data_IF_170428339288
#
_entry.id   IF_170428339288
#
_cell.length_a   1.000
_cell.length_b   1.000
_cell.length_c   1.000
_cell.angle_alpha   90.00
_cell.angle_beta   90.00
_cell.angle_gamma   90.00
#
_symmetry.space_group_name_H-M   'P 1'
#
loop_
_entity.id
_entity.type
_entity.pdbx_description
1 polymer ?
#
# COMPACT_ATOMS: atom_id res chain seq x y z
N UNK A 1 18.82 5.99 -33.42
CA UNK A 1 17.96 6.88 -32.44
C UNK A 1 17.43 5.49 -31.72
N UNK A 2 17.16 6.71 -30.46
CA UNK A 2 16.25 6.07 -29.26
C UNK A 2 14.61 5.63 -29.58
N UNK A 3 14.70 4.64 -28.88
CA UNK A 3 13.07 4.54 -29.21
C UNK A 3 12.28 5.36 -27.78
N UNK A 4 11.07 5.43 -28.11
CA UNK A 4 10.30 6.25 -26.62
C UNK A 4 10.67 5.77 -25.37
N UNK A 5 10.68 4.27 -25.54
CA UNK A 5 10.73 3.36 -24.36
C UNK A 5 12.01 3.65 -23.76
N UNK A 6 13.00 3.47 -24.72
CA UNK A 6 14.70 3.84 -24.16
C UNK A 6 14.26 5.78 -22.89
N UNK A 7 13.71 6.27 -23.38
CA UNK A 7 14.06 7.60 -22.95
C UNK A 7 12.81 7.44 -21.39
N UNK A 8 11.81 6.72 -21.78
CA UNK A 8 10.93 6.50 -20.61
C UNK A 8 11.79 5.31 -19.57
N UNK A 9 13.08 4.71 -20.02
CA UNK A 9 13.61 3.68 -18.91
C UNK A 9 14.38 4.55 -18.62
N UNK A 10 14.85 5.81 -18.73
CA UNK A 10 16.54 6.50 -18.46
C UNK A 10 17.50 5.74 -19.22
N UNK A 11 17.57 5.01 -19.85
CA UNK A 11 18.69 4.32 -20.72
C UNK A 11 19.63 5.49 -21.21
N UNK A 12 20.54 6.24 -20.61
CA UNK A 12 21.12 6.61 -21.58
C UNK A 12 22.01 6.23 -22.30
N UNK A 13 21.86 5.66 -23.53
CA UNK A 13 22.72 5.14 -24.51
C UNK A 13 23.51 6.04 -25.21
N UNK A 14 24.73 5.96 -25.17
CA UNK A 14 26.22 6.84 -25.02
C UNK A 14 26.97 7.33 -24.28
N UNK A 15 27.98 6.91 -23.96
CA UNK A 15 29.18 7.67 -23.25
C UNK A 15 30.32 6.99 -24.31
N UNK A 16 29.96 7.77 -25.95
CA UNK A 16 30.96 7.74 -26.69
C UNK A 16 31.39 9.65 -27.07
N UNK A 17 32.57 10.08 -26.71
CA UNK A 17 33.14 10.81 -27.29
C UNK A 17 34.68 10.42 -27.78
N UNK A 18 34.12 10.22 -29.26
CA UNK A 18 35.50 9.90 -30.00
C UNK A 18 35.89 11.47 -30.28
N UNK A 19 36.96 11.54 -30.12
CA UNK A 19 38.34 12.50 -30.12
C UNK A 19 38.06 12.29 -32.04
N UNK A 20 38.40 13.72 -32.45
CA UNK A 20 39.22 14.26 -33.96
C UNK A 20 38.65 15.81 -34.35
N UNK A 21 39.07 16.57 -34.16
CA UNK A 21 40.13 17.80 -34.72
C UNK A 21 40.67 18.67 -34.38
N UNK A 22 42.13 18.55 -35.15
CA UNK A 22 43.22 19.40 -34.72
C UNK A 22 42.59 21.50 -35.14
N UNK A 23 43.07 22.19 -34.33
CA UNK A 23 43.45 23.28 -34.69
C UNK A 23 44.17 24.06 -33.59
N UNK A 24 45.60 24.29 -34.51
CA UNK A 24 46.79 25.08 -33.29
C UNK A 24 46.49 26.82 -33.33
N UNK A 25 46.41 27.15 -31.91
CA UNK A 25 47.39 28.04 -31.72
C UNK A 25 47.88 28.34 -30.40
N UNK A 26 49.27 28.69 -30.03
CA UNK A 26 50.02 28.88 -28.79
C UNK A 26 49.82 30.00 -27.56
N UNK A 27 49.16 29.46 -26.40
CA UNK A 27 50.04 30.43 -25.44
C UNK A 27 49.90 29.77 -23.53
N UNK A 28 51.33 29.32 -23.18
CA UNK A 28 51.66 29.86 -21.99
C UNK A 28 51.43 29.03 -20.78
N UNK A 29 51.83 28.27 -19.79
CA UNK A 29 52.23 27.69 -18.61
C UNK A 29 50.79 28.59 -17.76
N UNK A 30 50.17 27.14 -16.84
CA UNK A 30 50.38 27.64 -15.58
C UNK A 30 50.47 25.42 -15.09
N UNK A 31 51.56 25.33 -14.28
CA UNK A 31 51.29 24.15 -13.57
C UNK A 31 49.87 23.95 -12.37
N UNK A 32 49.39 22.76 -12.49
CA UNK A 32 49.08 22.22 -10.98
C UNK A 32 47.89 21.12 -11.32
N UNK A 33 48.38 20.02 -10.90
CA UNK A 33 48.20 19.16 -9.78
C UNK A 33 46.36 18.61 -10.41
N UNK A 34 46.98 16.97 -9.85
CA UNK A 34 45.96 15.82 -9.81
C UNK A 34 45.07 15.82 -9.33
N UNK A 35 43.91 15.55 -9.57
CA UNK A 35 42.41 15.32 -8.72
C UNK A 35 41.65 14.29 -9.73
N UNK A 36 41.65 12.66 -8.62
CA UNK A 36 41.42 11.83 -8.75
C UNK A 36 39.94 11.72 -8.27
N UNK A 37 38.91 11.75 -9.66
CA UNK A 37 37.45 11.88 -9.45
C UNK A 37 36.78 10.38 -9.35
N UNK A 38 37.02 10.09 -7.79
CA UNK A 38 35.92 8.66 -7.57
C UNK A 38 34.54 8.92 -7.85
N UNK A 39 33.97 8.11 -8.99
CA UNK A 39 32.85 7.65 -9.85
C UNK A 39 32.23 6.81 -8.32
N UNK A 40 30.69 7.22 -7.58
CA UNK A 40 30.21 6.18 -6.61
C UNK A 40 29.97 4.86 -7.39
N UNK A 41 30.31 3.84 -7.08
CA UNK A 41 30.10 2.43 -6.79
C UNK A 41 28.99 2.33 -7.07
N UNK A 42 28.14 1.94 -7.90
CA UNK A 42 26.40 1.39 -8.30
C UNK A 42 27.06 0.34 -7.52
N UNK A 43 25.59 0.01 -5.74
CA UNK A 43 25.63 -0.96 -4.90
C UNK A 43 24.67 -1.64 -5.95
N UNK A 44 24.89 -2.69 -6.18
CA UNK A 44 24.36 -4.07 -6.45
C UNK A 44 23.64 -4.57 -5.22
N UNK A 45 23.16 -3.84 -4.45
CA UNK A 45 22.10 -4.67 -3.45
C UNK A 45 20.87 -5.37 -4.03
N UNK A 46 20.96 -6.65 -3.91
CA UNK A 46 19.64 -7.14 -4.22
C UNK A 46 18.37 -6.48 -2.90
N UNK A 47 17.64 -5.70 -3.89
CA UNK A 47 16.34 -5.23 -2.90
C UNK A 47 15.68 -5.80 -2.82
N UNK A 48 15.65 -6.77 -1.75
CA UNK A 48 14.70 -7.31 -0.44
C UNK A 48 13.63 -6.39 -0.82
N UNK A 49 12.42 -6.28 -0.61
CA UNK A 49 11.30 -5.42 -0.60
C UNK A 49 11.10 -4.41 0.53
N UNK A 50 11.94 -3.39 0.67
CA UNK A 50 12.26 -2.49 1.75
C UNK A 50 10.88 -1.33 1.38
N UNK A 51 10.17 -1.69 2.30
CA UNK A 51 9.02 -1.02 2.78
C UNK A 51 9.11 0.45 2.60
N UNK A 52 9.47 1.20 1.47
CA UNK A 52 9.40 2.29 1.19
C UNK A 52 8.76 3.54 2.02
N UNK A 53 8.90 3.42 2.81
CA UNK A 53 8.55 4.91 3.59
C UNK A 53 8.70 6.38 2.99
N UNK A 54 7.69 6.88 2.73
CA UNK A 54 7.06 8.20 1.65
C UNK A 54 8.54 9.29 1.84
N UNK A 55 9.48 9.52 0.89
CA UNK A 55 10.66 10.19 0.76
C UNK A 55 9.94 12.08 0.28
N UNK A 56 9.00 12.17 0.87
CA UNK A 56 8.71 13.21 0.25
C UNK A 56 8.32 13.64 -1.53
N UNK A 57 8.46 12.57 -2.23
CA UNK A 57 8.04 12.64 -3.58
C UNK A 57 6.95 12.51 -4.18
N UNK A 58 6.17 13.29 -4.46
CA UNK A 58 5.03 12.14 -5.32
C UNK A 58 5.21 12.09 -6.36
N UNK A 59 5.41 10.42 -6.02
CA UNK A 59 5.65 9.49 -7.14
C UNK A 59 4.73 8.13 -7.10
N UNK A 60 3.27 8.53 -6.57
CA UNK A 60 2.48 7.49 -5.99
C UNK A 60 0.98 7.99 -6.97
N UNK A 61 1.25 9.16 -7.39
CA UNK A 61 -0.07 9.55 -7.96
C UNK A 61 0.03 10.35 -9.45
N UNK A 62 -1.32 10.54 -10.18
CA UNK A 62 -1.36 11.04 -11.65
C UNK A 62 -0.06 10.81 -12.52
N UNK A 63 0.60 11.52 -13.54
CA UNK A 63 1.45 11.05 -14.48
C UNK A 63 2.57 10.36 -14.13
N UNK A 64 3.17 10.78 -12.83
CA UNK A 64 4.20 10.02 -12.29
C UNK A 64 4.40 9.00 -11.53
N UNK A 65 2.83 8.28 -10.85
CA UNK A 65 2.66 7.17 -10.70
C UNK A 65 2.09 6.13 -11.68
N UNK A 66 1.67 6.83 -12.44
CA UNK A 66 1.51 6.12 -13.66
C UNK A 66 2.95 5.18 -14.32
N UNK A 67 3.75 6.21 -14.59
CA UNK A 67 5.32 6.08 -15.47
C UNK A 67 5.91 4.98 -13.97
N UNK A 68 5.90 5.14 -13.06
CA UNK A 68 6.96 4.58 -12.11
C UNK A 68 5.69 2.76 -11.87
N UNK A 69 4.86 2.73 -12.15
CA UNK A 69 3.93 1.97 -12.37
C UNK A 69 4.58 1.08 -13.49
N UNK A 70 4.79 2.02 -14.63
CA UNK A 70 4.65 0.79 -15.52
C UNK A 70 6.64 0.40 -16.05
N UNK A 71 7.33 1.48 -15.58
CA UNK A 71 9.00 0.60 -15.32
C UNK A 71 8.36 -0.64 -14.53
N UNK A 72 8.04 -0.48 -13.41
CA UNK A 72 8.14 -1.83 -12.26
C UNK A 72 7.24 -2.95 -13.17
N UNK A 73 6.08 -2.97 -13.78
CA UNK A 73 5.65 -3.87 -14.87
C UNK A 73 6.63 -4.04 -15.32
N UNK A 74 7.29 -3.02 -16.09
CA UNK A 74 8.13 -3.53 -17.34
C UNK A 74 9.52 -4.48 -16.70
N UNK A 75 10.18 -4.11 -15.55
CA UNK A 75 10.81 -4.75 -14.79
C UNK A 75 10.92 -6.46 -14.47
N UNK A 76 9.34 -6.58 -13.77
CA UNK A 76 9.09 -7.73 -13.53
C UNK A 76 8.48 -8.57 -14.75
N UNK A 77 8.31 -8.11 -15.40
CA UNK A 77 8.40 -9.10 -17.19
C UNK A 77 9.52 -9.46 -17.49
N UNK A 78 10.46 -8.08 -17.31
CA UNK A 78 11.56 -8.68 -17.71
C UNK A 78 12.25 -9.92 -16.58
N UNK A 79 12.21 -9.38 -15.92
CA UNK A 79 13.03 -11.09 -14.45
C UNK A 79 12.21 -12.31 -14.64
N UNK A 80 10.40 -11.73 -15.06
CA UNK A 80 9.75 -13.81 -15.17
C UNK A 80 10.57 -14.24 -16.78
N UNK A 81 10.70 -13.34 -17.25
CA UNK A 81 11.45 -13.63 -18.71
C UNK A 81 12.50 -14.44 -18.39
N UNK A 82 13.42 -13.93 -17.68
CA UNK A 82 14.73 -14.29 -17.45
C UNK A 82 14.37 -15.53 -16.75
N UNK A 83 14.00 -15.77 -15.77
CA UNK A 83 13.49 -16.91 -14.97
C UNK A 83 13.15 -17.76 -15.65
N UNK A 84 11.94 -17.90 -16.41
CA UNK A 84 11.09 -18.77 -17.37
C UNK A 84 12.17 -19.66 -18.63
N UNK A 85 13.57 -18.82 -19.03
CA UNK A 85 14.92 -18.73 -19.98
C UNK A 85 15.29 -20.06 -19.12
N UNK A 86 15.69 -19.51 -17.69
CA UNK A 86 16.56 -20.52 -16.66
C UNK A 86 16.01 -21.82 -16.20
N UNK A 87 14.55 -21.82 -15.97
CA UNK A 87 13.89 -22.96 -16.29
C UNK A 87 13.73 -23.99 -17.14
N UNK A 88 14.05 -23.21 -18.16
CA UNK A 88 13.57 -24.05 -19.56
C UNK A 88 15.21 -24.77 -19.62
N UNK A 89 16.05 -23.65 -19.76
CA UNK A 89 17.57 -24.54 -19.61
C UNK A 89 17.85 -25.31 -18.87
N UNK A 90 17.25 -25.64 -17.57
CA UNK A 90 17.45 -26.46 -16.53
C UNK A 90 16.64 -28.16 -17.09
N UNK A 91 15.50 -28.00 -17.34
CA UNK A 91 14.68 -28.53 -17.80
C UNK A 91 15.53 -29.70 -18.62
N UNK A 92 15.75 -28.46 -19.87
CA UNK A 92 16.53 -29.17 -20.84
C UNK A 92 17.33 -29.89 -20.69
N UNK A 93 18.11 -29.58 -19.40
CA UNK A 93 19.75 -30.20 -18.88
C UNK A 93 19.09 -31.74 -18.09
N UNK A 94 18.21 -31.48 -17.90
CA UNK A 94 17.55 -32.94 -16.77
C UNK A 94 16.67 -33.52 -18.03
N UNK A 95 16.46 -33.14 -19.09
CA UNK A 95 16.00 -34.10 -20.02
C UNK A 95 17.07 -34.73 -21.13
N UNK A 96 18.20 -33.79 -21.19
CA UNK A 96 19.00 -35.00 -22.20
C UNK A 96 19.86 -35.88 -21.56
N UNK A 97 19.33 -36.56 -20.79
CA UNK A 97 19.87 -37.53 -20.20
C UNK A 97 19.38 -39.20 -21.18
N UNK A 98 18.37 -38.78 -22.11
CA UNK A 98 17.48 -40.13 -22.62
C UNK A 98 18.02 -39.72 -24.35
N UNK A 99 18.16 -40.63 -24.75
CA UNK A 99 18.43 -40.68 -26.19
C UNK A 99 17.08 -40.11 -26.84
N UNK A 100 17.92 -39.51 -27.93
CA UNK A 100 16.93 -38.91 -28.57
C UNK A 100 15.99 -39.89 -29.81
N UNK A 101 14.78 -40.25 -29.94
CA UNK A 101 14.15 -40.87 -31.08
C UNK A 101 13.10 -39.69 -31.50
N UNK A 102 12.81 -39.73 -32.87
CA UNK A 102 11.73 -39.20 -34.08
C UNK A 102 10.63 -38.55 -33.50
N UNK A 103 10.27 -38.44 -32.50
CA UNK A 103 9.37 -37.05 -31.83
C UNK A 103 9.54 -36.11 -31.61
N UNK A 104 10.76 -35.25 -31.31
CA UNK A 104 11.57 -34.70 -31.34
C UNK A 104 10.77 -33.60 -32.46
N UNK A 105 10.66 -33.81 -33.68
CA UNK A 105 10.53 -32.97 -34.91
C UNK A 105 8.61 -32.88 -35.26
N UNK A 106 8.02 -33.18 -34.34
CA UNK A 106 6.61 -33.48 -34.11
C UNK A 106 5.94 -32.30 -33.10
N UNK A 107 7.49 -31.95 -31.80
CA UNK A 107 7.38 -31.21 -30.98
C UNK A 107 7.57 -29.44 -31.16
N UNK A 108 8.17 -29.53 -32.22
CA UNK A 108 8.57 -28.25 -32.93
C UNK A 108 7.51 -27.46 -33.69
N UNK A 109 6.82 -28.37 -34.12
CA UNK A 109 5.53 -28.14 -35.27
C UNK A 109 4.40 -27.49 -33.90
N UNK A 110 4.65 -27.99 -32.67
CA UNK A 110 3.49 -27.91 -32.03
C UNK A 110 3.84 -25.82 -30.99
N UNK A 111 4.67 -25.62 -31.17
CA UNK A 111 5.61 -24.67 -30.97
C UNK A 111 5.41 -23.63 -31.76
N UNK A 112 5.00 -23.83 -33.11
CA UNK A 112 4.47 -23.01 -33.77
C UNK A 112 2.72 -22.91 -34.44
N UNK A 113 2.45 -23.01 -33.39
CA UNK A 113 0.89 -23.45 -33.49
C UNK A 113 -0.45 -23.34 -33.20
N UNK A 114 0.03 -21.56 -32.34
CA UNK A 114 -0.84 -20.61 -31.75
C UNK A 114 -0.43 -19.19 -31.01
N UNK A 115 -0.40 -18.32 -31.92
CA UNK A 115 -0.26 -16.53 -32.11
C UNK A 115 -1.53 -16.29 -31.50
N UNK A 116 -2.63 -16.95 -31.31
CA UNK A 116 -3.48 -16.38 -30.98
C UNK A 116 -3.87 -16.76 -29.21
N UNK A 117 -3.45 -17.68 -28.88
CA UNK A 117 -2.67 -17.57 -27.45
C UNK A 117 -2.31 -16.91 -26.87
N UNK A 118 -0.95 -16.11 -27.43
CA UNK A 118 -0.05 -15.24 -27.32
C UNK A 118 -0.95 -14.15 -26.86
N UNK A 119 -2.14 -13.65 -27.76
CA UNK A 119 -3.17 -12.37 -27.13
C UNK A 119 -4.26 -12.74 -26.38
N UNK A 120 -4.85 -13.32 -25.90
CA UNK A 120 -5.38 -14.29 -24.61
C UNK A 120 -4.34 -14.29 -23.27
N UNK A 121 -3.12 -14.21 -24.07
CA UNK A 121 -2.42 -14.09 -22.64
C UNK A 121 -1.84 -11.94 -22.27
N UNK A 122 -2.20 -11.45 -22.58
CA UNK A 122 -1.43 -10.15 -22.77
C UNK A 122 -2.28 -9.30 -21.58
N UNK A 123 -3.47 -9.36 -21.36
CA UNK A 123 -4.16 -9.57 -20.17
C UNK A 123 -4.05 -9.95 -18.06
N UNK A 124 -3.79 -11.24 -18.72
CA UNK A 124 -3.37 -11.64 -17.51
C UNK A 124 -2.03 -11.29 -16.98
N UNK A 125 -1.22 -10.87 -17.15
CA UNK A 125 0.16 -10.52 -16.62
C UNK A 125 -0.11 -9.00 -15.57
N UNK A 126 -0.88 -8.32 -16.86
CA UNK A 126 -1.49 -6.62 -16.32
C UNK A 126 -2.54 -6.89 -15.17
N UNK A 127 -3.40 -7.40 -15.17
CA UNK A 127 -4.29 -8.34 -13.83
C UNK A 127 -3.45 -8.36 -12.98
N UNK A 128 -2.47 -9.36 -12.80
CA UNK A 128 -1.74 -10.19 -12.13
C UNK A 128 -1.07 -9.21 -11.48
N UNK A 129 0.08 -8.14 -12.36
CA UNK A 129 0.19 -7.07 -11.67
C UNK A 129 -0.70 -6.01 -10.65
N UNK A 130 -1.48 -5.79 -11.32
CA UNK A 130 -3.30 -4.83 -10.64
C UNK A 130 -3.51 -5.87 -9.57
N UNK A 131 -3.29 -6.63 -9.74
CA UNK A 131 -3.40 -7.70 -8.09
C UNK A 131 -2.71 -7.60 -6.89
N UNK A 132 -1.31 -7.65 -7.39
CA UNK A 132 0.17 -7.54 -6.51
C UNK A 132 -0.25 -5.95 -5.77
N UNK A 133 -0.16 -5.11 -7.01
CA UNK A 133 0.09 -3.56 -6.48
C UNK A 133 -1.02 -3.24 -5.35
N UNK A 134 -2.48 -3.86 -5.35
CA UNK A 134 -3.21 -3.60 -4.77
C UNK A 134 -3.20 -4.57 -3.49
N UNK A 135 -2.86 -5.77 -3.49
CA UNK A 135 -1.98 -6.36 -2.12
C UNK A 135 -1.56 -6.00 -1.56
N UNK A 136 -0.38 -5.33 -2.16
CA UNK A 136 0.84 -4.49 -1.44
C UNK A 136 0.31 -3.55 -0.78
N UNK A 137 -0.81 -2.46 -1.45
CA UNK A 137 -1.44 -1.62 -0.65
C UNK A 137 -2.11 -2.06 0.66
N UNK A 138 -2.97 -3.24 0.51
CA UNK A 138 -3.77 -3.24 1.46
C UNK A 138 -3.07 -4.13 2.58
N UNK A 139 -1.68 -4.85 2.41
CA UNK A 139 -1.13 -5.00 3.55
C UNK A 139 0.18 -4.31 4.45
N UNK A 140 0.38 -2.78 3.69
CA UNK A 140 0.70 -2.12 4.36
C UNK A 140 -0.41 -1.40 5.54
N UNK A 141 -1.26 -1.75 5.67
CA UNK A 141 -2.67 -1.11 6.54
C UNK A 141 -3.07 -2.52 7.78
N UNK A 142 -2.77 -2.82 8.72
CA UNK A 142 -3.34 -3.78 9.38
C UNK A 142 -2.19 -4.31 9.90
N UNK A 143 -1.00 -4.22 10.64
CA UNK A 143 -0.76 -4.89 11.53
C UNK A 143 -0.93 -5.35 13.20
N UNK A 144 -2.00 -4.59 13.74
CA UNK A 144 -2.23 -4.11 15.35
C UNK A 144 -3.84 -4.50 14.94
N UNK A 145 -4.22 -5.44 16.16
CA UNK A 145 -5.63 -5.76 16.46
C UNK A 145 -6.09 -5.53 17.60
N UNK A 146 -7.00 -4.89 17.76
CA UNK A 146 -7.76 -4.21 19.12
C UNK A 146 -8.92 -5.26 19.40
N UNK A 147 -10.11 -4.88 18.78
CA UNK A 147 -11.09 -5.99 18.56
C UNK A 147 -12.58 -5.73 19.64
N UNK A 148 -11.90 -4.58 20.54
CA UNK A 148 -12.52 -4.25 21.88
C UNK A 148 -12.77 -2.59 21.67
N UNK A 149 -13.56 -2.20 22.64
CA UNK A 149 -13.50 -1.30 23.26
C UNK A 149 -12.72 -0.83 24.35
N UNK A 150 -11.46 0.10 24.62
CA UNK A 150 -10.89 0.17 25.82
C UNK A 150 -11.35 1.18 26.73
N UNK A 151 -11.57 1.01 28.17
CA UNK A 151 -12.07 1.89 29.09
C UNK A 151 -11.07 2.88 29.55
N UNK A 152 -10.87 4.21 28.99
CA UNK A 152 -9.56 4.95 29.89
C UNK A 152 -10.39 5.32 31.42
N UNK A 153 -9.33 5.09 32.64
CA UNK A 153 -10.07 5.36 33.45
C UNK A 153 -9.23 7.07 34.40
N UNK A 154 -8.68 7.48 33.38
CA UNK A 154 -7.42 8.90 33.91
C UNK A 154 -6.82 9.74 32.71
N UNK A 155 -6.93 10.66 32.66
CA UNK A 155 -6.60 11.56 31.54
C UNK A 155 -5.19 10.88 30.82
N UNK A 156 -4.40 10.67 31.91
CA UNK A 156 -2.48 10.23 31.48
C UNK A 156 -3.11 9.26 30.17
N UNK A 157 -4.04 8.08 30.90
CA UNK A 157 -4.39 6.46 29.71
C UNK A 157 -4.93 7.14 28.59
N UNK A 158 -5.67 8.40 28.58
CA UNK A 158 -5.96 9.00 27.62
C UNK A 158 -5.05 9.44 26.52
N UNK A 159 -3.81 10.31 27.39
CA UNK A 159 -2.56 10.82 26.48
C UNK A 159 -1.70 10.03 26.22
N UNK A 160 -1.92 8.52 26.97
CA UNK A 160 -0.86 8.04 26.55
C UNK A 160 -1.61 6.68 25.12
N UNK A 161 -2.71 6.35 25.59
CA UNK A 161 -3.35 5.86 24.20
C UNK A 161 -3.67 6.38 22.89
N UNK A 162 -3.15 7.46 22.89
CA UNK A 162 -3.12 8.64 21.53
C UNK A 162 -1.41 8.69 21.07
N UNK A 163 -0.84 9.33 21.98
CA UNK A 163 0.67 9.58 21.56
C UNK A 163 1.79 8.43 21.61
N UNK A 164 1.57 7.44 22.53
CA UNK A 164 1.91 5.89 22.18
C UNK A 164 2.02 4.73 21.35
N UNK A 165 0.98 5.53 20.54
CA UNK A 165 0.45 4.44 19.54
C UNK A 165 1.19 4.67 18.03
N UNK A 166 0.79 3.17 17.53
CA UNK A 166 1.84 3.42 15.90
C UNK A 166 0.80 4.26 14.99
N UNK A 167 1.17 5.11 13.90
CA UNK A 167 1.11 6.19 13.02
C UNK A 167 0.25 6.02 12.22
N UNK A 168 0.21 4.46 11.81
CA UNK A 168 -0.77 4.14 10.95
C UNK A 168 -2.13 3.78 11.67
N UNK A 169 -2.46 3.46 13.16
CA UNK A 169 -3.50 3.56 13.71
C UNK A 169 -4.33 4.69 13.80
N UNK A 170 -5.74 4.45 13.49
CA UNK A 170 -6.77 5.10 13.61
C UNK A 170 -7.26 4.83 15.00
N UNK A 171 -7.20 6.26 15.93
CA UNK A 171 -7.86 5.88 17.89
C UNK A 171 -8.86 6.74 17.25
N UNK A 172 -10.50 6.12 17.80
CA UNK A 172 -12.04 6.52 17.89
C UNK A 172 -12.09 6.41 19.73
N UNK A 173 -12.10 8.29 20.25
CA UNK A 173 -12.65 8.25 21.46
C UNK A 173 -14.02 8.47 21.60
N UNK A 174 -14.51 7.93 22.16
CA UNK A 174 -15.88 8.30 22.60
C UNK A 174 -15.90 9.04 23.78
N UNK A 175 -16.52 10.43 24.49
CA UNK A 175 -16.48 10.91 25.54
C UNK A 175 -17.56 10.85 25.55
N UNK A 176 -18.16 10.65 27.15
CA UNK A 176 -19.88 10.01 27.26
C UNK A 176 -19.76 10.61 28.60
N UNK A 177 -20.98 10.86 29.19
CA UNK A 177 -21.42 11.22 30.39
C UNK A 177 -22.57 9.86 30.98
N UNK A 178 -22.38 9.43 32.07
CA UNK A 178 -23.49 8.86 32.49
C UNK A 178 -25.00 9.73 32.80
N UNK A 179 -25.73 8.95 32.44
CA UNK A 179 -27.30 9.93 32.44
C UNK A 179 -27.58 10.94 31.46
N UNK A 180 -26.58 10.87 29.98
CA UNK A 180 -26.97 11.64 29.27
C UNK A 180 -27.47 11.01 27.68
N UNK A 181 -28.62 10.99 27.70
CA UNK A 181 -29.53 10.37 26.16
C UNK A 181 -28.01 9.97 25.55
N UNK A 182 -28.58 8.56 24.33
CA UNK A 182 -27.02 8.31 23.33
C UNK A 182 -26.10 7.96 23.69
N UNK A 183 -25.87 8.39 24.74
CA UNK A 183 -24.34 8.02 25.17
C UNK A 183 -24.46 6.27 26.01
N UNK A 184 -25.55 5.36 26.38
CA UNK A 184 -25.35 4.28 26.61
C UNK A 184 -25.66 3.84 25.13
N UNK A 185 -26.41 3.96 24.02
CA UNK A 185 -26.75 3.44 23.01
C UNK A 185 -25.26 3.71 22.05
N UNK A 186 -24.29 4.21 22.32
CA UNK A 186 -23.30 4.71 21.58
C UNK A 186 -22.25 3.79 22.18
N UNK A 187 -21.94 3.77 23.41
CA UNK A 187 -21.45 2.62 24.17
C UNK A 187 -21.92 1.34 23.49
N UNK A 188 -23.08 0.68 22.90
CA UNK A 188 -23.30 -0.43 22.92
C UNK A 188 -22.92 -0.82 21.53
N UNK A 189 -23.18 0.35 20.52
CA UNK A 189 -23.06 0.25 18.96
C UNK A 189 -21.43 0.00 18.87
N UNK A 190 -20.38 1.09 19.39
CA UNK A 190 -19.14 1.03 20.00
C UNK A 190 -18.10 -0.45 19.92
N UNK A 191 -18.89 -0.96 20.56
CA UNK A 191 -19.11 -2.79 21.18
C UNK A 191 -19.20 -3.65 20.14
N UNK A 192 -19.65 -3.37 19.28
CA UNK A 192 -19.74 -4.30 18.28
C UNK A 192 -19.08 -4.04 16.76
N UNK A 193 -19.14 -2.24 16.53
CA UNK A 193 -18.18 -1.84 15.74
C UNK A 193 -17.00 -2.33 15.97
N UNK A 194 -16.38 -2.26 17.00
CA UNK A 194 -15.15 -2.69 17.58
C UNK A 194 -14.57 -4.09 17.20
N UNK A 195 -15.44 -4.56 17.05
CA UNK A 195 -15.45 -6.13 17.05
C UNK A 195 -15.13 -5.93 15.29
N UNK A 196 -15.91 -5.90 14.51
CA UNK A 196 -16.06 -5.82 13.17
C UNK A 196 -14.88 -4.89 12.65
N UNK A 197 -14.18 -4.09 13.15
CA UNK A 197 -13.10 -2.99 13.12
C UNK A 197 -11.76 -3.14 13.60
N UNK A 198 -11.25 -4.05 13.87
CA UNK A 198 -9.71 -4.78 14.39
C UNK A 198 -8.78 -3.99 14.27
N UNK A 199 -9.16 -3.60 13.73
CA UNK A 199 -7.54 -2.35 13.11
C UNK A 199 -7.19 -0.90 13.21
N UNK A 200 -8.66 -0.67 14.29
CA UNK A 200 -9.06 0.70 14.66
C UNK A 200 -9.34 0.10 15.96
N UNK A 201 -8.14 1.23 17.09
CA UNK A 201 -8.36 1.63 18.40
C UNK A 201 -9.73 1.71 18.89
N UNK A 202 -10.51 1.41 19.37
CA UNK A 202 -12.02 2.19 19.58
C UNK A 202 -11.73 2.40 22.07
N UNK A 203 -11.76 3.52 22.24
CA UNK A 203 -11.52 3.86 23.79
C UNK A 203 -13.11 4.93 23.92
N UNK A 204 -13.49 4.97 24.98
CA UNK A 204 -13.91 5.05 25.75
C UNK A 204 -13.67 5.90 27.02
N UNK A 205 -13.63 7.47 27.02
CA UNK A 205 -13.89 8.26 28.70
C UNK A 205 -14.83 8.72 29.35
N UNK A 206 -15.08 9.09 30.58
CA UNK A 206 -15.55 10.01 30.68
C UNK A 206 -15.16 11.54 30.90
N UNK A 207 -16.44 12.11 30.21
CA UNK A 207 -16.24 13.58 30.19
C UNK A 207 -15.54 14.17 31.24
N UNK A 208 -15.79 13.61 32.55
CA UNK A 208 -15.78 13.88 33.86
C UNK A 208 -13.98 13.78 34.04
N UNK A 209 -13.64 13.14 34.00
CA UNK A 209 -12.15 12.47 33.82
C UNK A 209 -11.62 13.06 32.82
N UNK A 210 -11.59 12.86 31.29
CA UNK A 210 -11.32 14.28 30.52
C UNK A 210 -11.05 15.65 30.72
N UNK A 211 -11.02 15.82 31.87
CA UNK A 211 -11.61 17.77 32.46
C UNK A 211 -12.33 18.49 31.54
N UNK A 212 -13.28 17.86 30.81
CA UNK A 212 -14.39 18.80 30.25
C UNK A 212 -15.06 19.66 31.23
N UNK A 213 -15.31 21.06 30.35
CA UNK A 213 -16.22 21.77 31.28
C UNK A 213 -17.91 21.22 31.46
N UNK A 214 -18.67 22.10 32.55
CA UNK A 214 -19.60 20.92 32.94
C UNK A 214 -21.13 21.72 32.33
N UNK A 215 -20.74 22.15 31.14
CA UNK A 215 -21.91 22.61 29.79
C UNK A 215 -21.88 21.69 28.92
N UNK A 216 -20.42 21.17 28.37
CA UNK A 216 -19.83 20.38 27.18
C UNK A 216 -20.27 18.49 28.23
N UNK A 217 -19.97 18.57 29.31
CA UNK A 217 -20.86 16.90 29.54
C UNK A 217 -22.39 17.17 29.62
N UNK A 218 -23.33 18.56 29.75
CA UNK A 218 -24.32 17.87 29.18
C UNK A 218 -24.74 17.96 27.83
N UNK A 219 -24.08 18.94 27.11
CA UNK A 219 -25.02 19.47 25.88
C UNK A 219 -23.95 18.80 24.57
N UNK A 220 -22.48 18.37 25.04
CA UNK A 220 -21.73 17.94 23.59
C UNK A 220 -21.46 16.44 23.68
N UNK A 221 -22.22 15.71 24.47
CA UNK A 221 -22.23 13.80 24.58
C UNK A 221 -23.61 14.07 24.51
N UNK A 222 -23.22 12.65 23.32
CA UNK A 222 -22.07 12.07 23.00
C UNK A 222 -20.83 12.39 21.61
N UNK A 223 -19.75 12.40 22.64
CA UNK A 223 -18.45 13.01 21.62
C UNK A 223 -17.76 11.95 20.87
N UNK A 224 -17.45 12.28 19.82
CA UNK A 224 -16.16 11.11 19.21
C UNK A 224 -15.48 12.06 18.54
N UNK A 225 -14.42 11.84 19.19
CA UNK A 225 -12.90 12.69 18.64
C UNK A 225 -11.70 11.12 18.47
N UNK A 226 -11.47 12.05 17.28
CA UNK A 226 -10.66 10.75 16.24
C UNK A 226 -9.08 11.22 16.24
N UNK A 227 -8.04 10.51 16.53
CA UNK A 227 -6.84 10.61 15.92
C UNK A 227 -6.55 9.82 15.21
N UNK A 228 -5.28 10.30 14.27
CA UNK A 228 -4.37 9.52 13.89
C UNK A 228 -2.96 9.99 13.61
N UNK A 229 -2.06 9.14 13.79
CA UNK A 229 -0.38 9.85 13.71
C UNK A 229 -0.47 10.90 14.94
N UNK A 230 -1.25 11.02 16.25
CA UNK A 230 -1.05 11.64 17.23
C UNK A 230 -1.59 13.78 16.64
N UNK A 231 -2.71 13.45 15.62
CA UNK A 231 -3.01 14.28 15.14
C UNK A 231 -4.46 14.40 15.26
N UNK A 232 -5.36 15.19 15.53
CA UNK A 232 -6.92 15.27 15.53
C UNK A 232 -7.57 15.55 13.89
N UNK A 233 -8.28 14.13 13.62
CA UNK A 233 -8.82 14.25 12.16
C UNK A 233 -10.45 14.12 11.78
N UNK A 234 -10.95 14.45 13.49
CA UNK A 234 -12.36 14.04 13.33
C UNK A 234 -13.31 15.13 14.77
N UNK A 235 -14.00 15.59 15.02
CA UNK A 235 -14.24 16.07 16.03
C UNK A 235 -15.92 16.04 16.14
N UNK A 236 -16.56 15.10 16.67
CA UNK A 236 -18.11 15.22 16.31
C UNK A 236 -18.76 15.75 17.72
N UNK A 237 -19.10 16.44 17.99
CA UNK A 237 -19.54 17.13 19.39
C UNK A 237 -21.08 16.52 19.25
N UNK A 238 -21.69 16.13 20.32
CA UNK A 238 -23.27 15.96 19.98
C UNK A 238 -23.65 14.80 18.98
N UNK A 239 -23.36 13.68 19.07
CA UNK A 239 -23.26 12.71 17.73
C UNK A 239 -24.70 12.70 17.30
N UNK A 240 -25.45 12.60 18.41
CA UNK A 240 -27.14 11.97 18.25
C UNK A 240 -27.75 13.24 17.32
N UNK A 241 -27.29 14.42 17.32
CA UNK A 241 -27.64 15.57 16.00
C UNK A 241 -28.02 14.71 14.20
N UNK A 242 -26.98 14.08 14.33
CA UNK A 242 -26.47 13.33 13.13
C UNK A 242 -27.26 12.27 12.83
N UNK A 243 -27.15 11.04 14.37
CA UNK A 243 -28.02 10.18 14.15
C UNK A 243 -29.26 9.68 14.24
N UNK A 244 -29.82 10.97 14.99
CA UNK A 244 -30.84 10.78 15.75
C UNK A 244 -31.14 10.19 17.15
N UNK A 245 -32.04 10.07 17.72
CA UNK A 245 -32.93 9.66 18.92
C UNK A 245 -32.63 8.46 19.24
N UNK A 246 -32.66 7.08 18.33
CA UNK A 246 -32.65 6.02 17.91
C UNK A 246 -32.10 5.34 17.17
N UNK A 247 -30.39 4.89 17.27
CA UNK A 247 -29.72 4.45 16.43
C UNK A 247 -29.13 3.07 16.89
N UNK A 248 -28.53 2.28 15.97
CA UNK A 248 -27.77 0.96 15.87
C UNK A 248 -26.24 1.34 15.76
N UNK A 249 -25.31 0.29 16.15
CA UNK A 249 -24.00 -0.21 15.49
C UNK A 249 -24.13 0.24 13.84
N UNK A 250 -25.41 0.11 13.08
CA UNK A 250 -25.43 -0.12 11.65
C UNK A 250 -24.87 1.66 11.53
N UNK A 251 -25.86 2.06 12.45
CA UNK A 251 -26.13 3.77 11.78
C UNK A 251 -24.44 4.48 12.32
N UNK A 252 -24.03 3.79 12.99
CA UNK A 252 -22.85 4.09 13.89
C UNK A 252 -21.68 4.04 12.81
N UNK A 253 -21.74 2.86 12.53
CA UNK A 253 -21.01 2.34 11.56
C UNK A 253 -21.08 3.14 10.08
N UNK A 254 -22.28 3.10 9.56
CA UNK A 254 -22.34 4.26 8.53
C UNK A 254 -21.56 5.57 8.39
N UNK A 255 -22.31 6.36 9.16
CA UNK A 255 -21.40 7.23 9.59
C UNK A 255 -19.85 7.86 9.69
N UNK A 256 -19.66 6.71 10.52
CA UNK A 256 -17.82 6.91 10.71
C UNK A 256 -17.32 6.43 8.98
N UNK A 257 -17.91 5.81 8.25
CA UNK A 257 -17.40 5.37 6.54
C UNK A 257 -17.98 6.68 5.71
N UNK A 258 -18.82 7.03 5.98
CA UNK A 258 -19.09 8.25 5.72
C UNK A 258 -18.20 9.83 5.76
N UNK A 259 -17.94 9.96 6.96
CA UNK A 259 -16.80 10.69 7.72
C UNK A 259 -15.47 10.50 7.38
N UNK A 260 -14.93 9.23 6.43
CA UNK A 260 -13.55 8.82 5.77
C UNK A 260 -13.14 7.99 7.18
N UNK A 261 -13.65 8.01 8.30
CA UNK A 261 -12.60 7.27 9.92
C UNK A 261 -12.71 5.90 9.12
N UNK A 262 -13.95 5.27 8.80
CA UNK A 262 -13.81 3.41 8.78
C UNK A 262 -13.16 2.88 7.06
N UNK A 263 -13.14 2.23 7.09
CA UNK A 263 -13.29 1.48 5.90
C UNK A 263 -14.34 1.38 5.31
N UNK A 264 -14.45 1.12 4.27
CA UNK A 264 -15.98 0.70 4.07
C UNK A 264 -15.36 -0.79 3.31
N UNK A 265 -16.49 -2.00 4.02
CA UNK A 265 -16.03 -3.12 3.51
C UNK A 265 -16.26 -3.46 2.61
N UNK A 266 -17.63 -2.68 1.72
CA UNK A 266 -17.86 -2.91 0.60
C UNK A 266 -16.91 -2.71 -0.99
N UNK A 267 -16.17 -1.72 -0.53
CA UNK A 267 -15.40 -0.94 -1.18
C UNK A 267 -14.58 -1.50 -1.47
N UNK A 268 -14.37 -3.46 -1.47
CA UNK A 268 -13.31 -3.50 -1.37
C UNK A 268 -13.26 -4.37 -3.45
N UNK A 269 -12.04 -3.77 -3.71
CA UNK A 269 -11.92 -4.19 -5.51
C UNK A 269 -11.90 -5.78 -5.53
N UNK A 270 -13.03 -5.80 -6.81
CA UNK A 270 -13.44 -7.21 -7.00
C UNK A 270 -12.14 -8.28 -7.81
N UNK A 271 -11.14 -7.28 -7.87
CA UNK A 271 -9.80 -7.86 -8.43
C UNK A 271 -9.24 -8.50 -7.36
N UNK A 272 -9.59 -8.33 -6.06
CA UNK A 272 -9.21 -8.77 -4.62
C UNK A 272 -9.82 -10.09 -4.73
N UNK A 273 -10.75 -10.27 -4.34
CA UNK A 273 -11.95 -11.17 -3.72
C UNK A 273 -12.29 -12.28 -4.28
N UNK A 274 -11.54 -13.03 -6.10
CA UNK A 274 -11.96 -13.72 -6.41
C UNK A 274 -10.86 -15.02 -5.52
N UNK A 275 -10.40 -14.58 -4.64
CA UNK A 275 -9.30 -15.67 -4.43
C UNK A 275 -9.91 -16.69 -3.15
N UNK A 276 -10.79 -16.74 -2.75
CA UNK A 276 -11.64 -17.32 -1.65
C UNK A 276 -12.59 -18.46 -2.25
N UNK A 277 -13.14 -18.68 -3.15
CA UNK A 277 -13.96 -19.42 -3.58
C UNK A 277 -13.36 -20.51 -4.88
N UNK A 278 -12.12 -20.60 -5.19
CA UNK A 278 -11.41 -21.22 -6.14
C UNK A 278 -10.80 -22.75 -4.90
N UNK A 279 -11.09 -22.97 -3.73
CA UNK A 279 -10.08 -23.77 -2.79
C UNK A 279 -11.26 -24.53 -1.91
N UNK A 280 -12.69 -24.82 -2.14
CA UNK A 280 -13.43 -25.02 -0.94
C UNK A 280 -14.02 -26.19 -2.02
N UNK A 281 -13.89 -26.81 -3.21
CA UNK A 281 -14.81 -27.58 -4.34
C UNK A 281 -13.48 -28.49 -4.61
N UNK A 282 -12.74 -29.35 -4.28
CA UNK A 282 -11.97 -30.72 -4.20
C UNK A 282 -12.06 -31.68 -3.35
N UNK A 283 -12.27 -32.18 -2.47
CA UNK A 283 -12.51 -33.39 -2.06
C UNK A 283 -13.66 -33.89 -2.14
#
# INVERSE_FOLDING_TARGET
>A
MSTLEDKILGEKLHYYCSSSSEDENDSANSDKETENEKYPQIITDSIEPSFSEWDGTSSNTGPKGVIKDWQRYKQLQAEKRVEQEKERLQLIKKLSLTCRSSLDEEKEKIMQSDPDLAELLTDEFLLEYQKQRMKEMLTRTGKLRFGRVINLETADQFLEAIDNEDKSVTIVVHIYEPNVPGCEAMNGSLISVAEDYPFVKFCKILGSVAGLSKHFKKEGVPALLVYKAAQVIGNFVHVTDYLGVDFYASDVEAFLIEQGILTDKNCIPVITSHNEHALSDSE
#
